data_IF_946236802636
#
_entry.id   IF_946236802636
#
_cell.length_a   1.000
_cell.length_b   1.000
_cell.length_c   1.000
_cell.angle_alpha   90.00
_cell.angle_beta   90.00
_cell.angle_gamma   90.00
#
_symmetry.space_group_name_H-M   'P 1'
#
loop_
_entity.id
_entity.type
_entity.pdbx_description
1 polymer ?
#
# COMPACT_ATOMS: atom_id res chain seq x y z
N UNK A 1 30.79 21.70 -57.71
CA UNK A 1 30.04 21.97 -56.26
C UNK A 1 28.83 21.47 -56.00
N UNK A 2 28.74 20.11 -55.32
CA UNK A 2 27.43 19.37 -55.09
C UNK A 2 27.45 18.53 -53.91
N UNK A 3 27.35 18.41 -53.11
CA UNK A 3 26.63 17.09 -51.86
C UNK A 3 27.68 17.52 -50.76
N UNK A 4 26.83 18.08 -49.42
CA UNK A 4 26.63 17.92 -48.45
C UNK A 4 25.51 18.19 -47.46
N UNK A 5 24.57 17.84 -47.26
CA UNK A 5 23.31 18.43 -47.10
C UNK A 5 22.73 16.89 -46.07
N UNK A 6 22.14 16.97 -45.00
CA UNK A 6 21.75 15.82 -43.97
C UNK A 6 22.85 14.85 -43.37
N UNK A 7 22.83 15.00 -42.44
CA UNK A 7 23.41 14.69 -40.99
C UNK A 7 23.35 15.08 -39.67
N UNK A 8 21.90 15.30 -39.69
CA UNK A 8 21.35 16.02 -38.51
C UNK A 8 19.86 15.28 -38.44
N UNK A 9 19.71 13.98 -38.27
CA UNK A 9 18.42 13.17 -37.64
C UNK A 9 19.37 11.91 -37.17
N UNK A 10 20.07 11.68 -36.35
CA UNK A 10 20.25 10.80 -35.51
C UNK A 10 20.88 10.59 -34.49
N UNK A 11 20.37 11.39 -33.57
CA UNK A 11 20.05 11.81 -31.98
C UNK A 11 18.89 12.03 -31.41
N UNK A 12 17.60 11.43 -31.89
CA UNK A 12 16.51 11.30 -31.25
C UNK A 12 16.22 9.96 -31.16
N UNK A 13 16.80 8.87 -31.24
CA UNK A 13 16.03 7.51 -30.80
C UNK A 13 16.68 6.90 -30.16
N UNK A 14 16.92 7.49 -28.91
CA UNK A 14 17.77 6.57 -27.95
C UNK A 14 17.66 6.92 -26.45
N UNK A 15 16.64 7.66 -25.97
CA UNK A 15 15.53 8.01 -24.34
C UNK A 15 14.14 6.84 -24.79
N UNK A 16 13.91 6.28 -25.74
CA UNK A 16 12.91 5.64 -25.38
C UNK A 16 13.18 3.97 -25.05
N UNK A 17 13.79 3.71 -23.91
CA UNK A 17 14.06 2.38 -23.45
C UNK A 17 14.16 2.50 -21.79
N UNK A 18 13.25 3.05 -20.94
CA UNK A 18 12.94 2.32 -19.43
C UNK A 18 11.63 2.00 -19.50
N UNK A 19 12.16 0.30 -19.95
CA UNK A 19 10.87 -0.37 -19.63
C UNK A 19 11.58 -0.12 -18.09
N UNK A 20 10.24 0.58 -17.21
CA UNK A 20 10.24 0.36 -15.49
C UNK A 20 9.44 -1.06 -16.01
N UNK A 21 10.40 -1.92 -15.78
CA UNK A 21 9.56 -3.12 -15.21
C UNK A 21 9.54 -2.79 -13.39
N UNK A 22 8.22 -2.96 -13.68
CA UNK A 22 7.42 -2.69 -12.85
C UNK A 22 7.15 -4.07 -12.18
N UNK A 23 8.10 -4.67 -11.29
CA UNK A 23 8.78 -6.20 -10.78
C UNK A 23 7.18 -6.54 -10.08
N UNK A 24 6.56 -7.12 -10.83
CA UNK A 24 5.61 -7.83 -10.48
C UNK A 24 5.06 -7.99 -9.26
N UNK A 25 5.01 -7.74 -8.48
CA UNK A 25 4.69 -7.55 -6.81
C UNK A 25 4.26 -9.05 -6.93
N UNK A 26 5.27 -9.76 -6.27
CA UNK A 26 4.82 -11.19 -6.26
C UNK A 26 4.19 -11.15 -4.82
N UNK A 27 2.70 -10.63 -4.76
CA UNK A 27 1.80 -11.55 -4.51
C UNK A 27 1.98 -12.75 -4.29
N UNK A 28 1.86 -13.19 -2.91
CA UNK A 28 1.83 -14.85 -3.35
C UNK A 28 0.49 -15.11 -4.39
N UNK A 29 0.96 -15.67 -5.67
CA UNK A 29 0.25 -16.53 -6.47
C UNK A 29 0.11 -17.76 -5.87
N UNK A 30 -1.10 -17.85 -4.98
CA UNK A 30 -1.21 -19.45 -4.01
C UNK A 30 -2.45 -18.51 -3.41
N UNK A 31 -3.75 -19.12 -3.36
CA UNK A 31 -4.91 -19.00 -2.08
C UNK A 31 -6.02 -18.13 -2.88
N UNK A 32 -7.42 -18.91 -2.50
CA UNK A 32 -8.45 -18.14 -2.32
C UNK A 32 -9.04 -17.72 -1.45
N UNK A 33 -7.94 -16.88 -0.57
CA UNK A 33 -7.62 -15.86 0.41
C UNK A 33 -9.18 -14.57 0.51
N UNK A 34 -9.84 -14.58 1.30
CA UNK A 34 -10.65 -13.72 1.59
C UNK A 34 -9.77 -11.97 1.52
N UNK A 35 -11.03 -11.16 1.12
CA UNK A 35 -10.34 -10.20 0.72
C UNK A 35 -9.45 -9.19 2.47
N UNK A 36 -10.07 -9.88 3.67
CA UNK A 36 -9.29 -9.47 4.62
C UNK A 36 -8.32 -10.09 5.20
N UNK A 37 -8.25 -10.76 4.81
CA UNK A 37 -7.37 -11.60 4.81
C UNK A 37 -5.54 -11.27 3.70
N UNK A 38 -5.83 -10.94 2.12
CA UNK A 38 -5.14 -10.33 1.53
C UNK A 38 -4.92 -9.28 2.35
N UNK A 39 -5.57 -8.36 2.77
CA UNK A 39 -5.04 -7.11 3.54
C UNK A 39 -4.29 -7.08 4.64
N UNK A 40 -4.72 -8.19 5.09
CA UNK A 40 -3.80 -8.45 6.50
C UNK A 40 -2.29 -9.10 6.28
N UNK A 41 -2.33 -9.94 5.40
CA UNK A 41 -0.97 -10.48 4.63
C UNK A 41 -0.46 -8.80 3.89
N UNK A 42 -0.89 -8.25 3.55
CA UNK A 42 -0.05 -7.04 2.53
C UNK A 42 0.54 -6.21 3.81
N UNK A 43 -0.90 -5.80 4.93
CA UNK A 43 -0.27 -4.70 6.18
C UNK A 43 0.92 -5.61 6.72
N UNK A 44 1.17 -6.92 7.17
CA UNK A 44 2.33 -7.99 7.64
C UNK A 44 3.38 -8.26 6.64
N UNK A 45 3.57 -7.13 5.80
CA UNK A 45 4.71 -7.25 4.74
C UNK A 45 5.56 -5.94 5.42
N UNK A 46 6.31 -6.46 6.03
CA UNK A 46 7.23 -5.67 7.05
C UNK A 46 8.91 -5.83 6.30
N UNK A 47 9.27 -6.39 5.81
CA UNK A 47 10.47 -6.99 4.74
C UNK A 47 11.45 -6.03 4.35
N UNK A 48 12.77 -5.10 5.30
CA UNK A 48 13.24 -4.56 4.91
C UNK A 48 13.35 -3.01 5.23
N UNK A 49 12.07 -3.15 6.11
CA UNK A 49 11.85 -1.67 7.35
C UNK A 49 13.08 -2.08 8.20
N UNK A 50 13.80 -2.92 9.01
CA UNK A 50 14.66 -3.27 9.44
C UNK A 50 14.19 -3.29 11.14
N UNK A 51 12.80 -3.83 11.23
CA UNK A 51 12.20 -3.70 12.62
C UNK A 51 12.87 -4.73 13.52
N UNK A 52 12.92 -4.39 14.88
CA UNK A 52 13.59 -5.21 15.77
C UNK A 52 11.83 -6.26 16.21
N UNK A 53 12.71 -7.53 16.62
CA UNK A 53 11.63 -8.24 16.94
C UNK A 53 10.27 -7.80 18.06
N UNK A 54 10.03 -7.13 19.08
CA UNK A 54 9.32 -6.56 19.84
C UNK A 54 8.35 -5.13 18.30
N UNK A 55 8.90 -4.64 17.68
CA UNK A 55 7.79 -3.67 16.93
C UNK A 55 7.39 -4.54 15.71
N UNK A 56 7.98 -5.93 15.19
CA UNK A 56 7.49 -6.80 14.38
C UNK A 56 6.22 -7.66 15.21
N UNK A 57 6.34 -7.66 16.54
CA UNK A 57 4.92 -8.17 16.88
C UNK A 57 3.78 -7.76 17.88
N UNK A 58 4.48 -6.37 17.55
CA UNK A 58 2.89 -5.41 18.05
C UNK A 58 2.55 -5.16 16.96
N UNK A 59 3.12 -4.69 15.85
CA UNK A 59 2.95 -3.99 14.26
C UNK A 59 2.33 -5.20 13.83
N UNK A 60 2.18 -6.49 13.98
CA UNK A 60 1.43 -7.72 13.70
C UNK A 60 0.21 -7.66 14.47
N UNK A 61 0.13 -8.02 15.81
CA UNK A 61 -0.75 -7.73 16.60
C UNK A 61 -1.73 -6.56 15.97
N UNK A 62 -1.33 -5.23 16.23
CA UNK A 62 -1.83 -4.43 15.84
C UNK A 62 -2.92 -4.18 14.52
N UNK A 63 -2.33 -4.56 13.03
CA UNK A 63 -2.50 -4.72 11.95
C UNK A 63 -3.86 -6.33 11.90
N UNK A 64 -3.69 -7.07 12.87
CA UNK A 64 -5.09 -7.99 12.75
C UNK A 64 -6.25 -7.24 13.28
N UNK A 65 -5.88 -7.03 14.25
CA UNK A 65 -7.02 -5.63 15.19
C UNK A 65 -7.55 -4.95 14.41
N UNK A 66 -6.79 -4.14 13.47
CA UNK A 66 -7.17 -3.19 12.79
C UNK A 66 -8.00 -3.66 11.62
N UNK A 67 -7.49 -5.08 10.95
CA UNK A 67 -7.65 -5.25 9.53
C UNK A 67 -9.53 -5.38 10.21
N UNK A 68 -9.35 -6.44 11.25
CA UNK A 68 -10.54 -6.88 11.86
C UNK A 68 -11.57 -5.62 12.00
N UNK A 69 -11.65 -4.78 13.05
CA UNK A 69 -12.18 -3.33 12.78
C UNK A 69 -12.60 -3.01 11.83
N UNK A 70 -11.87 -2.59 10.67
CA UNK A 70 -12.17 -2.07 9.26
C UNK A 70 -13.24 -3.07 8.64
N UNK A 71 -13.28 -4.42 8.68
CA UNK A 71 -13.97 -5.46 7.93
C UNK A 71 -15.11 -5.31 8.26
N UNK A 72 -15.61 -5.13 9.84
CA UNK A 72 -16.56 -5.04 10.93
C UNK A 72 -17.30 -3.50 10.63
N UNK A 73 -16.41 -2.43 10.23
CA UNK A 73 -17.51 -1.26 10.09
C UNK A 73 -17.93 -0.99 8.72
N UNK A 74 -16.98 -2.02 7.72
CA UNK A 74 -17.47 -2.69 6.07
C UNK A 74 -18.87 -3.29 6.49
N UNK A 75 -19.11 -3.98 6.81
CA UNK A 75 -19.72 -5.18 7.22
C UNK A 75 -21.04 -5.01 7.73
N UNK A 76 -20.85 -3.69 8.63
CA UNK A 76 -22.09 -2.96 9.83
C UNK A 76 -23.18 -2.70 8.53
N UNK A 77 -24.34 -2.62 9.50
CA UNK A 77 -25.61 -2.01 9.28
C UNK A 77 -25.59 -0.70 8.68
N UNK A 78 -24.49 0.16 9.34
CA UNK A 78 -24.48 1.84 9.51
C UNK A 78 -24.46 2.15 8.09
N UNK A 79 -25.19 3.56 8.30
CA UNK A 79 -25.20 4.41 6.76
C UNK A 79 -23.85 4.49 6.17
N UNK A 80 -23.48 5.30 4.84
CA UNK A 80 -22.26 5.32 4.14
C UNK A 80 -21.42 6.38 5.02
N UNK A 81 -22.12 7.15 5.49
CA UNK A 81 -21.27 8.41 6.08
C UNK A 81 -21.18 8.24 7.72
N UNK A 82 -21.82 7.43 8.37
CA UNK A 82 -21.07 6.62 9.57
C UNK A 82 -20.10 6.04 9.34
N UNK A 83 -20.05 5.15 8.23
CA UNK A 83 -19.07 4.07 8.00
C UNK A 83 -17.88 5.18 7.41
N UNK A 84 -17.93 6.15 6.62
CA UNK A 84 -16.32 7.38 6.42
C UNK A 84 -15.84 7.65 7.64
N UNK A 85 -16.84 8.25 8.24
CA UNK A 85 -16.54 8.73 9.86
C UNK A 85 -15.21 7.77 11.01
N UNK A 86 -16.05 6.43 10.42
CA UNK A 86 -15.86 5.64 11.48
C UNK A 86 -13.68 5.33 11.12
N UNK A 87 -14.06 4.91 9.78
CA UNK A 87 -12.76 4.98 8.57
C UNK A 87 -12.08 5.94 9.17
N UNK A 88 -12.28 6.91 9.07
CA UNK A 88 -11.42 7.89 9.02
C UNK A 88 -10.61 8.05 10.96
N UNK A 89 -11.57 8.00 11.86
CA UNK A 89 -11.45 7.31 13.25
C UNK A 89 -10.34 6.44 13.31
N UNK A 90 -10.54 4.97 12.69
CA UNK A 90 -10.00 4.07 12.68
C UNK A 90 -7.94 4.27 11.48
N UNK A 91 -8.43 5.07 10.80
CA UNK A 91 -6.99 5.76 10.01
C UNK A 91 -6.08 6.53 11.39
N UNK A 92 -6.73 7.78 12.25
CA UNK A 92 -6.25 8.16 13.01
C UNK A 92 -5.40 7.76 14.34
N UNK A 93 -6.41 6.49 14.53
CA UNK A 93 -5.75 5.95 16.03
C UNK A 93 -4.85 4.97 15.46
N UNK A 94 -5.04 4.30 14.16
CA UNK A 94 -3.68 3.95 13.37
C UNK A 94 -2.51 4.72 13.52
N UNK A 95 -2.54 5.51 12.78
CA UNK A 95 -1.26 6.12 12.66
C UNK A 95 -0.84 7.00 13.99
N UNK A 96 -1.15 6.93 14.89
CA UNK A 96 -0.65 7.79 16.20
C UNK A 96 0.19 6.41 16.62
N UNK A 97 -0.52 5.05 16.98
CA UNK A 97 0.06 4.07 16.80
C UNK A 97 1.71 3.60 16.10
N UNK A 98 1.31 4.12 14.96
CA UNK A 98 2.36 3.39 14.08
C UNK A 98 3.42 4.24 14.50
N UNK A 99 3.10 5.86 14.41
CA UNK A 99 3.91 6.88 14.79
C UNK A 99 4.86 6.86 15.92
N UNK A 100 4.39 6.44 17.02
CA UNK A 100 4.86 5.47 18.10
C UNK A 100 5.55 4.60 18.19
N UNK A 101 5.38 3.54 17.34
CA UNK A 101 5.66 2.29 17.36
C UNK A 101 7.30 1.81 16.20
N UNK A 102 7.04 2.87 14.88
CA UNK A 102 7.88 3.29 14.33
C UNK A 102 8.96 4.27 14.28
N UNK A 103 8.35 5.52 14.77
CA UNK A 103 8.70 6.68 14.52
C UNK A 103 8.45 7.39 12.85
N UNK A 104 8.88 8.30 12.52
CA UNK A 104 8.62 9.16 11.70
C UNK A 104 9.01 8.43 9.77
N UNK A 105 10.36 8.28 10.18
CA UNK A 105 10.97 7.56 8.70
C UNK A 105 10.40 6.36 8.43
N UNK A 106 10.23 5.22 9.59
CA UNK A 106 9.73 3.87 9.35
C UNK A 106 8.02 3.87 8.97
N UNK A 107 7.54 4.97 9.52
CA UNK A 107 6.32 5.16 9.71
C UNK A 107 5.77 5.46 7.81
N UNK A 108 6.93 6.99 7.55
CA UNK A 108 6.74 6.86 5.77
C UNK A 108 6.98 6.22 4.77
N UNK A 109 7.90 5.03 5.36
CA UNK A 109 8.27 3.99 4.35
C UNK A 109 7.46 3.01 4.45
N UNK A 110 6.60 2.49 5.63
CA UNK A 110 5.86 1.75 5.88
C UNK A 110 4.21 2.06 5.03
N UNK A 111 3.79 2.72 5.07
CA UNK A 111 2.76 3.81 4.75
C UNK A 111 2.85 3.63 3.37
N UNK A 112 4.08 3.48 2.69
CA UNK A 112 4.10 3.98 1.23
C UNK A 112 4.63 2.50 0.37
N UNK A 113 5.01 1.77 1.44
CA UNK A 113 4.65 0.13 0.94
C UNK A 113 3.52 -0.38 1.03
N UNK A 114 2.60 -0.21 2.12
CA UNK A 114 1.14 -0.68 2.13
C UNK A 114 0.55 0.29 0.97
N UNK A 115 0.55 1.49 0.97
CA UNK A 115 -0.55 1.70 -0.13
C UNK A 115 -0.15 1.23 -1.26
N UNK A 116 1.09 1.27 -1.80
CA UNK A 116 1.20 0.47 -2.96
C UNK A 116 0.92 -0.96 -3.32
N UNK A 117 0.69 -1.51 -1.94
CA UNK A 117 0.16 -3.03 -2.46
C UNK A 117 -0.92 -3.09 -2.31
N UNK A 118 -1.79 -2.31 -1.68
CA UNK A 118 -3.23 -2.11 -1.46
C UNK A 118 -3.73 -1.69 -2.52
N UNK A 119 -3.31 -0.36 -4.05
CA UNK A 119 -3.80 -0.12 -5.01
C UNK A 119 -4.59 -1.15 -5.59
N UNK A 120 -4.22 -2.30 -6.04
CA UNK A 120 -5.66 -3.18 -6.94
C UNK A 120 -6.44 -3.86 -5.87
N UNK A 121 -6.26 -3.51 -4.75
CA UNK A 121 -7.84 -3.95 -4.02
C UNK A 121 -8.59 -2.57 -3.84
N UNK A 122 -8.33 -1.73 -4.17
CA UNK A 122 -9.27 -0.17 -3.58
C UNK A 122 -10.21 -0.57 -3.85
N UNK A 123 -10.76 -1.00 -5.38
CA UNK A 123 -11.85 -1.63 -6.11
C UNK A 123 -13.07 -2.16 -5.33
N UNK A 124 -12.32 -3.07 -4.19
CA UNK A 124 -13.06 -4.03 -3.58
C UNK A 124 -13.17 -3.48 -2.52
N UNK A 125 -11.97 -2.88 -1.76
CA UNK A 125 -12.40 -2.01 -0.26
C UNK A 125 -13.48 -0.83 -0.44
N UNK A 126 -13.51 -0.24 -1.39
CA UNK A 126 -14.73 0.89 -1.35
C UNK A 126 -14.54 1.72 -0.95
N UNK A 127 -15.25 1.99 0.44
CA UNK A 127 -15.10 3.49 1.38
C UNK A 127 -14.06 3.13 2.33
N UNK A 128 -14.15 1.64 2.93
CA UNK A 128 -12.97 1.24 3.60
C UNK A 128 -11.84 1.98 3.33
N UNK A 129 -11.36 1.94 2.15
CA UNK A 129 -9.84 2.55 1.59
C UNK A 129 -9.34 3.50 2.79
N UNK A 130 -10.46 4.37 3.17
CA UNK A 130 -10.02 5.71 3.71
C UNK A 130 -8.95 5.51 4.86
N UNK A 131 -9.21 4.34 5.33
CA UNK A 131 -8.75 3.98 6.35
C UNK A 131 -7.29 3.69 6.57
N UNK A 132 -6.77 3.37 5.43
CA UNK A 132 -5.37 3.27 4.95
C UNK A 132 -4.74 3.91 4.29
N UNK A 133 -5.30 5.04 3.68
CA UNK A 133 -5.05 6.59 2.74
C UNK A 133 -4.10 7.34 3.88
#
# INVERSE_FOLDING_TARGET
MKKSLLLFTLIFAVLSSFEVMAQRLNLPAGGNADLPTQVLNILNKTDGLGLNADQESKLKSNNKSFTDDVFKVLNSSLGEDAKKSQFLDLKKTRQNFLLSLLGKQLLGNYNKGVGNMLKPLQKQLGPAALAFL
#
